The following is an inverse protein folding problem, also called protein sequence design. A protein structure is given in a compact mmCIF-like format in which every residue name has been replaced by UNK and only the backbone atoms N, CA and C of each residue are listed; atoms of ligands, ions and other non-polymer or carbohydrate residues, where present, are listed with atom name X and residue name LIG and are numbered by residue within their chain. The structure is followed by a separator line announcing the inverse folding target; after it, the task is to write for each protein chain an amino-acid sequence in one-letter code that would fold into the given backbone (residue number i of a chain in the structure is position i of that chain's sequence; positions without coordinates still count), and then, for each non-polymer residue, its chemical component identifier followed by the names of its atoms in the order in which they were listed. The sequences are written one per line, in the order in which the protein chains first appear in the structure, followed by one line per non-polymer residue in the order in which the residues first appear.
data_IF_065972466683
#
_entry.id   IF_065972466683
#
_cell.length_a   1.000
_cell.length_b   1.000
_cell.length_c   1.000
_cell.angle_alpha   90.00
_cell.angle_beta   90.00
_cell.angle_gamma   90.00
#
_symmetry.space_group_name_H-M   'P 1'
#
loop_
_entity.id
_entity.type
_entity.pdbx_description
1 polymer ?
#
# COMPACT_ATOMS: atom_id res chain seq x y z
N UNK A 1 -6.60 -13.56 -18.79
CA UNK A 1 -5.95 -12.52 -18.77
C UNK A 1 -6.53 -11.24 -18.51
N UNK A 2 -5.91 -10.01 -17.64
CA UNK A 2 -6.33 -8.76 -17.44
C UNK A 2 -6.49 -8.00 -18.49
N UNK A 3 -7.78 -7.53 -18.73
CA UNK A 3 -7.91 -6.71 -19.71
C UNK A 3 -7.70 -5.33 -19.10
N UNK A 4 -7.90 -4.25 -20.31
CA UNK A 4 -8.08 -3.12 -20.03
C UNK A 4 -9.04 -2.11 -20.76
N UNK A 5 -9.67 -1.45 -19.99
CA UNK A 5 -10.57 -0.26 -20.49
C UNK A 5 -10.48 1.37 -20.33
N UNK A 6 -9.94 1.84 -21.69
CA UNK A 6 -10.59 3.12 -21.30
C UNK A 6 -11.73 3.43 -21.71
N UNK A 7 -11.75 4.90 -21.15
CA UNK A 7 -13.39 5.47 -20.65
C UNK A 7 -12.92 7.42 -20.87
N UNK A 8 -13.37 8.26 -21.88
CA UNK A 8 -12.71 9.05 -21.78
C UNK A 8 -14.22 9.92 -20.53
N UNK A 9 -13.95 10.97 -19.85
CA UNK A 9 -14.53 11.31 -19.18
C UNK A 9 -15.22 12.86 -19.08
N UNK A 10 -16.22 13.36 -18.62
CA UNK A 10 -17.05 14.76 -19.06
C UNK A 10 -16.02 16.02 -18.93
N UNK A 11 -15.15 15.65 -17.62
CA UNK A 11 -14.05 16.78 -17.69
C UNK A 11 -13.25 16.17 -18.90
N UNK A 12 -13.19 16.54 -19.85
CA UNK A 12 -12.02 15.82 -21.32
C UNK A 12 -10.67 14.87 -20.81
N UNK A 13 -10.55 14.48 -19.73
CA UNK A 13 -9.80 13.16 -19.57
C UNK A 13 -9.96 12.17 -19.79
N UNK A 14 -8.90 11.31 -20.07
CA UNK A 14 -9.34 9.85 -19.81
C UNK A 14 -8.75 9.26 -18.37
N UNK A 15 -9.43 7.98 -17.92
CA UNK A 15 -9.12 6.84 -17.34
C UNK A 15 -9.22 5.39 -18.08
N UNK A 16 -8.29 4.58 -17.66
CA UNK A 16 -7.64 3.37 -17.72
C UNK A 16 -8.85 2.53 -16.24
N UNK A 17 -9.28 1.15 -17.01
CA UNK A 17 -9.60 0.06 -15.80
C UNK A 17 -8.71 -0.92 -15.90
N UNK A 18 -8.20 -1.83 -15.34
CA UNK A 18 -7.86 -3.24 -15.52
C UNK A 18 -8.83 -4.15 -14.82
N UNK A 19 -9.07 -4.98 -15.20
CA UNK A 19 -10.09 -6.18 -14.88
C UNK A 19 -9.35 -8.00 -15.18
N UNK A 20 -9.52 -8.65 -14.25
CA UNK A 20 -10.06 -10.25 -14.77
C UNK A 20 -10.70 -10.76 -14.37
N UNK A 21 -11.71 -11.02 -15.99
CA UNK A 21 -13.07 -11.27 -15.88
C UNK A 21 -13.81 -10.47 -14.77
N UNK A 22 -14.61 -10.91 -13.44
CA UNK A 22 -15.46 -9.85 -12.67
C UNK A 22 -14.34 -9.03 -11.86
N UNK A 23 -13.36 -9.58 -11.95
CA UNK A 23 -12.34 -9.36 -10.41
C UNK A 23 -12.09 -8.10 -10.86
N UNK A 24 -12.11 -6.09 -10.21
CA UNK A 24 -11.82 -5.25 -10.21
C UNK A 24 -10.08 -5.37 -9.92
N UNK A 25 -9.43 -4.65 -10.48
CA UNK A 25 -7.89 -4.69 -10.39
C UNK A 25 -6.73 -3.36 -10.13
N UNK A 26 -7.47 -2.50 -11.13
CA UNK A 26 -7.06 -0.90 -11.32
C UNK A 26 -7.43 0.13 -11.73
N UNK A 27 -7.78 1.19 -11.89
CA UNK A 27 -8.09 2.46 -12.43
C UNK A 27 -7.12 3.50 -11.96
N UNK A 28 -6.87 4.59 -12.88
CA UNK A 28 -6.41 5.88 -12.62
C UNK A 28 -7.28 6.77 -13.70
N UNK A 29 -7.17 7.85 -13.64
CA UNK A 29 -7.72 8.94 -14.51
C UNK A 29 -7.30 10.16 -14.33
N UNK A 30 -7.35 11.44 -15.01
CA UNK A 30 -6.93 12.63 -14.85
C UNK A 30 -5.64 12.84 -16.01
N UNK A 31 -5.83 12.04 -17.09
CA UNK A 31 -4.74 11.88 -18.10
C UNK A 31 -5.43 12.62 -19.50
N UNK A 32 -4.72 14.33 -19.84
CA UNK A 32 -5.32 14.58 -20.65
C UNK A 32 -5.29 14.05 -22.20
N UNK A 33 -4.39 13.00 -22.47
CA UNK A 33 -4.34 12.42 -24.01
C UNK A 33 -4.56 10.69 -23.45
N UNK A 34 -5.09 10.55 -24.63
CA UNK A 34 -4.95 8.94 -24.36
C UNK A 34 -4.04 8.04 -24.74
N UNK A 35 -2.90 8.36 -25.26
CA UNK A 35 -1.54 8.06 -25.49
C UNK A 35 -1.27 7.82 -23.63
N UNK A 36 -1.09 8.28 -22.85
CA UNK A 36 -0.85 8.84 -21.30
C UNK A 36 -1.23 7.83 -20.53
N UNK A 37 -2.98 7.21 -21.04
CA UNK A 37 -3.48 6.77 -20.27
C UNK A 37 -3.20 4.99 -20.70
N UNK A 38 -2.80 5.31 -22.36
CA UNK A 38 -2.43 3.91 -22.70
C UNK A 38 -0.86 3.37 -22.15
N UNK A 39 0.49 4.32 -22.18
CA UNK A 39 1.22 3.89 -21.39
C UNK A 39 1.37 3.60 -20.06
N UNK A 40 0.45 4.78 -19.14
CA UNK A 40 0.58 4.24 -17.74
C UNK A 40 -0.77 2.71 -17.48
N UNK A 41 -1.35 2.32 -18.32
CA UNK A 41 -1.82 1.16 -18.38
C UNK A 41 -1.38 -0.29 -18.72
N UNK A 42 -0.50 0.02 -19.23
CA UNK A 42 0.60 -1.01 -19.84
C UNK A 42 1.45 -1.19 -19.15
N UNK A 43 2.51 -0.29 -18.19
CA UNK A 43 2.82 -0.43 -17.59
C UNK A 43 2.05 -0.71 -16.30
N UNK A 44 1.45 -0.46 -15.59
CA UNK A 44 0.09 -1.00 -14.63
C UNK A 44 -0.31 -2.65 -15.01
N UNK A 45 -0.12 -3.26 -16.27
CA UNK A 45 -0.24 -4.39 -16.81
C UNK A 45 0.51 -4.94 -16.45
N UNK A 46 2.17 -4.86 -16.61
CA UNK A 46 3.15 -5.47 -16.26
C UNK A 46 3.48 -5.45 -15.03
N UNK A 47 3.08 -4.66 -14.66
CA UNK A 47 3.17 -4.36 -12.59
C UNK A 47 2.20 -5.54 -12.12
N UNK A 48 0.96 -5.80 -12.65
CA UNK A 48 0.00 -6.55 -12.23
C UNK A 48 0.25 -8.02 -12.65
N UNK A 49 1.14 -8.19 -13.86
CA UNK A 49 1.55 -9.63 -14.20
C UNK A 49 2.81 -10.23 -13.79
N UNK A 50 4.03 -9.49 -13.42
CA UNK A 50 5.20 -9.98 -12.58
C UNK A 50 4.75 -9.81 -10.80
N UNK A 51 4.03 -9.51 -10.66
CA UNK A 51 4.02 -9.66 -8.90
C UNK A 51 2.34 -9.81 -8.44
N UNK A 52 1.20 -10.18 -9.41
CA UNK A 52 0.22 -10.13 -8.44
C UNK A 52 -0.56 -9.13 -8.19
N UNK A 53 -2.04 -9.85 -8.10
CA UNK A 53 -3.44 -8.69 -7.82
C UNK A 53 -3.56 -7.73 -6.56
N UNK A 54 -2.84 -5.95 -6.91
CA UNK A 54 -3.69 -5.20 -6.16
C UNK A 54 -3.51 -3.55 -5.89
N UNK A 55 -4.21 -2.86 -5.48
CA UNK A 55 -4.56 -1.95 -5.68
C UNK A 55 -3.49 -0.58 -5.73
N UNK A 56 -2.48 -0.99 -5.39
CA UNK A 56 -1.07 0.14 -4.64
C UNK A 56 0.39 -0.73 -5.55
N UNK A 57 0.51 -2.03 -6.14
CA UNK A 57 1.66 -1.97 -6.60
C UNK A 57 2.82 -1.32 -6.68
N UNK A 58 1.81 -0.38 -8.07
CA UNK A 58 2.96 0.61 -8.68
C UNK A 58 3.74 2.06 -7.39
N UNK A 59 3.60 1.54 -6.17
CA UNK A 59 3.85 2.57 -5.23
C UNK A 59 5.22 1.53 -4.49
N UNK A 60 5.22 0.42 -4.63
CA UNK A 60 6.32 -0.71 -4.37
C UNK A 60 7.53 -0.26 -5.20
N UNK A 61 8.17 0.55 -5.00
CA UNK A 61 9.76 0.11 -5.44
C UNK A 61 10.47 -0.38 -4.04
N UNK A 62 11.52 -1.15 -4.84
CA UNK A 62 12.45 -1.61 -4.09
C UNK A 62 13.19 -0.35 -3.18
N UNK A 63 13.13 -0.56 -1.94
CA UNK A 63 13.53 0.09 -0.57
C UNK A 63 12.59 1.21 -0.52
N UNK A 64 11.31 0.89 -0.46
CA UNK A 64 10.20 1.67 0.43
C UNK A 64 9.97 1.08 1.38
N UNK A 65 9.61 1.75 2.68
CA UNK A 65 10.02 1.50 3.69
C UNK A 65 8.53 1.41 4.58
N UNK A 66 8.10 0.64 5.32
CA UNK A 66 7.01 0.47 6.26
C UNK A 66 6.92 1.58 7.08
N UNK A 67 7.56 3.08 6.89
CA UNK A 67 7.28 4.22 7.42
C UNK A 67 6.84 4.79 6.36
N UNK A 68 7.59 4.69 4.88
CA UNK A 68 6.57 5.56 3.88
C UNK A 68 5.59 5.13 3.44
N UNK A 69 5.52 3.26 3.35
CA UNK A 69 3.65 2.91 3.33
C UNK A 69 2.54 3.73 4.63
N UNK A 70 2.60 4.07 5.92
CA UNK A 70 2.41 4.66 6.50
C UNK A 70 2.05 5.74 5.63
N UNK A 71 3.07 7.03 5.94
CA UNK A 71 2.79 8.01 5.23
C UNK A 71 1.52 7.96 4.01
N UNK A 72 1.98 7.19 3.07
CA UNK A 72 0.96 7.00 2.04
C UNK A 72 -0.19 7.24 2.12
N UNK A 73 -0.83 6.13 3.05
CA UNK A 73 -1.99 5.65 3.49
C UNK A 73 -2.67 7.17 4.31
N UNK A 74 -2.19 7.51 5.19
CA UNK A 74 -2.43 8.83 6.24
C UNK A 74 -2.98 9.83 4.69
N UNK A 75 -1.59 10.31 3.96
CA UNK A 75 -2.43 11.04 3.12
C UNK A 75 -3.35 11.15 2.09
N UNK A 76 -3.62 9.83 1.65
CA UNK A 76 -4.31 9.42 0.94
C UNK A 76 -6.21 8.66 1.32
N UNK A 77 -5.50 8.43 2.81
CA UNK A 77 -6.59 8.35 3.66
C UNK A 77 -6.94 9.33 4.96
N UNK A 78 -7.23 10.74 4.67
CA UNK A 78 -6.66 11.63 6.13
C UNK A 78 -7.99 11.44 7.07
N UNK A 79 -7.55 11.28 8.55
CA UNK A 79 -8.93 11.02 9.34
C UNK A 79 -9.98 12.78 9.43
N UNK A 80 -10.81 12.15 9.80
CA UNK A 80 -11.79 12.81 9.88
C UNK A 80 -11.99 13.98 11.52
N UNK A 81 -11.76 12.63 11.95
CA UNK A 81 -11.48 13.33 13.30
C UNK A 81 -10.42 13.70 14.09
N UNK A 82 -10.88 15.09 14.71
CA UNK A 82 -8.74 15.37 15.40
C UNK A 82 -8.26 14.56 16.54
N UNK A 83 -9.27 13.44 16.88
CA UNK A 83 -8.78 12.70 17.92
C UNK A 83 -8.33 11.45 16.80
N UNK A 84 -8.60 11.29 15.69
CA UNK A 84 -8.36 10.67 14.52
C UNK A 84 -6.82 10.73 14.11
N UNK A 85 -7.00 12.30 13.97
CA UNK A 85 -5.58 12.52 13.34
C UNK A 85 -4.47 12.75 14.87
N UNK A 86 -5.16 12.60 15.91
CA UNK A 86 -3.75 12.64 16.61
C UNK A 86 -3.49 11.36 16.96
N UNK A 87 -4.17 10.36 16.63
CA UNK A 87 -3.53 9.09 16.79
C UNK A 87 -2.51 8.38 15.65
N UNK A 88 -3.08 9.27 14.53
CA UNK A 88 -2.34 9.18 13.05
C UNK A 88 -0.78 9.74 13.67
N UNK A 89 -0.91 10.99 13.64
CA UNK A 89 0.50 11.74 14.41
C UNK A 89 1.50 10.63 15.00
N UNK A 90 0.87 10.48 15.84
CA UNK A 90 1.57 9.57 17.04
C UNK A 90 1.73 8.39 16.39
N UNK A 91 1.64 7.40 15.48
CA UNK A 91 1.58 6.06 14.79
C UNK A 91 2.52 6.19 13.96
N UNK A 92 2.64 7.82 13.03
CA UNK A 92 3.49 7.65 12.49
C UNK A 92 4.85 8.45 12.84
N UNK A 93 5.27 8.82 13.81
CA UNK A 93 6.50 9.28 14.73
C UNK A 93 6.97 7.64 15.17
N UNK A 94 6.16 6.76 15.64
CA UNK A 94 6.37 5.51 15.73
C UNK A 94 7.06 4.45 14.38
N UNK A 95 6.31 5.08 13.38
CA UNK A 95 6.48 4.22 12.14
C UNK A 95 7.90 4.77 11.65
N UNK A 96 8.39 6.70 11.63
CA UNK A 96 9.85 6.78 11.35
C UNK A 96 10.92 6.53 12.13
N UNK A 97 10.80 6.20 13.61
CA UNK A 97 11.67 5.71 14.54
C UNK A 97 12.01 4.33 14.15
N UNK A 98 11.35 3.76 14.33
CA UNK A 98 11.21 2.11 14.48
C UNK A 98 10.90 1.21 13.14
N UNK A 99 10.30 1.82 11.73
CA UNK A 99 10.06 1.16 10.47
C UNK A 99 10.80 1.88 9.30
N UNK A 100 11.48 2.76 9.63
CA UNK A 100 12.14 3.61 8.29
C UNK A 100 13.59 2.75 7.92
N UNK A 101 13.72 1.79 8.37
CA UNK A 101 14.94 0.42 7.87
C UNK A 101 14.40 -0.61 7.65
N UNK A 102 13.24 -0.31 7.25
CA UNK A 102 12.14 -1.78 6.89
C UNK A 102 11.93 -1.59 5.99
N UNK A 103 12.47 -2.33 4.61
CA UNK A 103 11.68 -2.70 3.75
C UNK A 103 10.19 -3.50 3.57
N UNK A 104 9.46 -3.00 3.11
CA UNK A 104 8.24 -3.07 3.14
C UNK A 104 8.36 -5.07 2.64
N UNK A 105 8.41 -4.88 1.66
CA UNK A 105 8.78 -6.80 0.61
C UNK A 105 9.46 -7.72 1.70
N UNK A 106 10.72 -7.07 2.52
CA UNK A 106 11.04 -8.07 3.49
C UNK A 106 10.67 -8.00 4.45
N UNK A 107 9.98 -7.30 5.10
CA UNK A 107 9.23 -7.58 6.84
C UNK A 107 8.59 -8.77 6.58
N UNK A 108 8.89 -9.73 7.56
CA UNK A 108 8.22 -11.22 7.55
C UNK A 108 7.81 -11.06 9.11
N UNK A 109 6.26 -11.93 8.98
CA UNK A 109 5.61 -11.81 10.25
C UNK A 109 6.44 -11.78 11.51
N UNK A 110 7.15 -12.39 11.80
CA UNK A 110 8.26 -12.69 12.82
C UNK A 110 9.04 -12.06 13.27
N UNK A 111 9.41 -10.90 12.58
CA UNK A 111 10.41 -9.44 12.17
C UNK A 111 9.17 -8.27 12.75
N UNK A 112 8.06 -8.39 12.32
CA UNK A 112 7.03 -7.46 12.59
C UNK A 112 6.57 -7.50 14.13
N UNK A 113 6.34 -9.13 14.25
CA UNK A 113 5.98 -9.29 16.24
C UNK A 113 7.13 -9.06 16.88
N UNK A 114 8.52 -9.42 16.58
CA UNK A 114 9.07 -8.94 17.72
C UNK A 114 9.34 -7.65 17.70
N UNK A 115 9.12 -6.90 16.44
CA UNK A 115 9.67 -5.48 16.91
C UNK A 115 8.48 -4.77 17.41
N UNK A 116 7.04 -5.49 17.54
CA UNK A 116 5.80 -4.80 18.06
C UNK A 116 5.93 -5.39 19.75
N UNK A 117 6.46 -6.47 20.28
CA UNK A 117 7.23 -6.63 21.25
C UNK A 117 7.70 -5.98 22.24
N UNK A 118 8.67 -5.55 21.25
CA UNK A 118 9.59 -4.55 22.04
C UNK A 118 9.44 -3.10 22.03
N UNK A 119 8.55 -2.72 21.30
CA UNK A 119 7.66 -1.46 21.70
C UNK A 119 6.82 -1.75 22.65
N UNK A 120 5.94 -2.61 22.90
CA UNK A 120 5.55 -2.91 24.32
C UNK A 120 6.04 -2.83 25.05
N UNK A 121 7.09 -3.95 25.69
CA UNK A 121 7.51 -4.17 26.79
C UNK A 121 8.72 -3.72 26.87
N UNK A 122 9.66 -3.53 25.92
CA UNK A 122 10.65 -2.08 26.14
C UNK A 122 11.21 -0.63 26.27
N UNK A 123 10.01 -0.11 25.50
CA UNK A 123 9.61 1.05 25.07
C UNK A 123 8.07 1.29 25.79
N UNK A 124 7.66 0.12 26.42
CA UNK A 124 6.34 0.51 27.06
C UNK A 124 5.51 1.47 26.37
N UNK A 125 5.52 1.14 25.08
CA UNK A 125 4.51 2.25 24.50
C UNK A 125 2.66 1.64 24.39
N UNK A 126 1.86 2.28 24.63
CA UNK A 126 0.54 1.96 24.71
C UNK A 126 -0.19 0.99 23.81
N UNK A 127 -0.84 -0.42 24.39
CA UNK A 127 -1.31 -1.09 23.73
C UNK A 127 -2.02 -0.39 22.42
N UNK A 128 -3.01 0.48 22.99
CA UNK A 128 -4.23 1.19 21.92
C UNK A 128 -3.47 1.71 20.78
N UNK A 129 -2.11 2.09 20.95
CA UNK A 129 -1.05 3.13 19.92
C UNK A 129 -0.85 1.93 19.32
N UNK A 130 -0.30 0.86 19.43
CA UNK A 130 0.28 -0.28 18.87
C UNK A 130 -1.01 -1.30 18.08
N UNK A 131 -2.18 -0.93 18.66
CA UNK A 131 -3.08 -1.42 17.81
C UNK A 131 -3.13 -0.61 16.54
N UNK A 132 -3.88 0.53 16.93
CA UNK A 132 -4.01 1.81 15.50
C UNK A 132 -2.46 1.48 14.49
N UNK A 133 -1.45 1.15 15.36
CA UNK A 133 0.22 1.47 14.34
C UNK A 133 -0.59 0.16 13.30
N UNK A 134 -0.86 -1.28 13.96
CA UNK A 134 -0.56 -2.33 13.42
C UNK A 134 -2.03 -2.04 12.43
N UNK A 135 -3.10 -1.46 12.98
CA UNK A 135 -4.29 -1.34 11.60
C UNK A 135 -3.67 -0.16 10.77
N UNK A 136 -3.27 0.73 11.00
CA UNK A 136 -2.43 1.39 9.73
C UNK A 136 -1.63 1.11 8.48
N UNK A 137 -0.47 -0.20 9.21
CA UNK A 137 0.24 -1.09 8.44
C UNK A 137 -0.36 -1.46 7.82
N UNK A 138 -1.60 -2.51 8.18
CA UNK A 138 -2.19 -3.63 7.53
C UNK A 138 -3.48 -2.83 6.19
N UNK A 139 -4.11 -1.41 7.01
CA UNK A 139 -4.75 -1.05 6.16
C UNK A 139 -3.77 -0.29 4.78
N UNK A 140 -3.02 0.03 4.90
CA UNK A 140 -1.91 0.76 3.78
C UNK A 140 -1.54 -0.61 3.00
N UNK A 141 -0.75 -2.02 3.23
CA UNK A 141 -1.00 -2.67 2.58
C UNK A 141 -1.80 -3.59 2.23
N UNK A 142 -3.02 -3.81 2.23
CA UNK A 142 -3.94 -3.87 1.43
C UNK A 142 -4.51 -2.84 0.42
N UNK A 143 -4.13 -1.51 0.83
CA UNK A 143 -4.45 -0.52 0.14
C UNK A 143 -3.97 -0.31 -1.21
N UNK A 144 -2.47 -0.73 -0.77
CA UNK A 144 -1.61 -1.12 -2.25
C UNK A 144 -1.54 -2.75 -2.72
N UNK A 145 -2.38 -3.62 -2.35
CA UNK A 145 -2.71 -4.99 -2.92
C UNK A 145 -1.94 -5.79 -2.22
N UNK A 146 -1.33 -6.03 -1.27
CA UNK A 146 -0.81 -7.21 -0.30
C UNK A 146 -1.72 -7.66 0.64
N UNK A 147 -2.63 -8.60 -0.44
CA UNK A 147 -4.09 -9.46 0.27
C UNK A 147 -3.50 -10.33 1.65
N UNK A 148 -2.01 -10.97 1.42
CA UNK A 148 -1.79 -11.20 3.15
C UNK A 148 -0.72 -11.34 3.01
N UNK A 149 0.14 -10.08 4.27
CA UNK A 149 1.54 -10.29 4.53
C UNK A 149 2.04 -11.57 5.76
N UNK A 150 1.50 -12.40 5.85
CA UNK A 150 1.42 -13.16 6.82
C UNK A 150 2.28 -14.77 6.13
N UNK A 151 1.89 -14.93 4.68
CA UNK A 151 2.26 -15.67 3.95
C UNK A 151 3.87 -15.38 3.43
N UNK A 152 4.74 -16.78 3.92
CA UNK A 152 6.21 -17.10 3.59
C UNK A 152 6.16 -16.76 2.04
N UNK A 153 6.55 -15.82 1.59
CA UNK A 153 7.14 -16.18 0.23
C UNK A 153 8.19 -17.38 -0.18
N UNK A 154 7.00 -18.66 -0.27
CA UNK A 154 7.57 -19.88 -0.34
C UNK A 154 7.19 -19.79 -1.91
N UNK A 155 8.40 -19.88 -3.09
CA UNK A 155 8.37 -20.09 -4.09
C UNK A 155 8.35 -19.09 -5.00
N UNK A 156 9.44 -17.86 -4.79
CA UNK A 156 10.27 -17.14 -5.63
C UNK A 156 11.52 -18.37 -6.26
N UNK A 157 10.81 -19.41 -7.01
CA UNK A 157 11.77 -20.15 -7.80
C UNK A 157 12.42 -19.27 -9.10
N UNK A 158 13.76 -19.42 -8.81
CA UNK A 158 14.68 -18.60 -9.79
C UNK A 158 14.32 -19.06 -11.07
#
# INVERSE_FOLDING_TARGET
MANISYTKKANNTWKFTIRQGQKYLYSKSGFTEKEEAEEEAQKAIQGIENVGYGRGFYLMSNGMTVADLCHIWVEENPSTSESSRAKDRIALKIADEYFSNYDVLEMTFDKFKNQMIHLQYDLNIKLYILQHLTAMIKNALFFIGVDNFTEKNSDIKK
#
